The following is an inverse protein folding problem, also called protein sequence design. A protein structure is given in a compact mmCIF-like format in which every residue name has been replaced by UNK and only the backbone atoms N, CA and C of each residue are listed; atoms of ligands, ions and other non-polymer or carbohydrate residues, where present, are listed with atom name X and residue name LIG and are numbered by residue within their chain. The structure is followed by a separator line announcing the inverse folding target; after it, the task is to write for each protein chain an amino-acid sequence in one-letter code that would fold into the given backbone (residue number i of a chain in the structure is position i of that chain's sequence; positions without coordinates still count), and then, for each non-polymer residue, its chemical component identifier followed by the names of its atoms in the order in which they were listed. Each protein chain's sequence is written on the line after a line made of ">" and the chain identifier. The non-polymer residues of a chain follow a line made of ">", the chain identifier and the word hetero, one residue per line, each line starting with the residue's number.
data_IF_090443988373
#
_entry.id   IF_090443988373
#
_cell.length_a   1.000
_cell.length_b   1.000
_cell.length_c   1.000
_cell.angle_alpha   90.00
_cell.angle_beta   90.00
_cell.angle_gamma   90.00
#
_symmetry.space_group_name_H-M   'P 1'
#
loop_
_entity.id
_entity.type
_entity.pdbx_description
1 polymer ?
#
# COMPACT_ATOMS: atom_id res chain seq x y z
N UNK A 1 -10.80 8.89 -3.75
CA UNK A 1 -8.36 8.24 -4.00
C UNK A 1 -7.56 8.81 -5.09
N UNK A 2 -8.41 9.40 -5.77
CA UNK A 2 -7.23 10.50 -7.03
C UNK A 2 -6.73 11.32 -5.99
N UNK A 3 -7.15 12.71 -5.18
CA UNK A 3 -6.77 13.58 -4.38
C UNK A 3 -5.86 13.32 -3.65
N UNK A 4 -5.47 12.04 -2.67
CA UNK A 4 -4.47 11.48 -2.08
C UNK A 4 -3.47 10.95 -3.01
N UNK A 5 -3.62 10.63 -4.04
CA UNK A 5 -2.39 9.97 -5.00
C UNK A 5 -2.02 11.36 -5.24
N UNK A 6 -2.53 12.47 -6.16
CA UNK A 6 -2.25 13.68 -5.99
C UNK A 6 -1.35 14.34 -4.89
N UNK A 7 -1.48 13.96 -3.77
CA UNK A 7 -1.16 14.42 -2.80
C UNK A 7 0.66 13.36 -2.86
N UNK A 8 0.76 12.61 -2.53
CA UNK A 8 1.52 11.58 -2.93
C UNK A 8 2.39 11.81 -3.95
N UNK A 9 2.33 12.26 -4.95
CA UNK A 9 2.77 12.54 -6.27
C UNK A 9 3.34 13.79 -6.11
N UNK A 10 2.43 15.25 -5.46
CA UNK A 10 3.54 16.09 -4.82
C UNK A 10 4.30 15.79 -3.68
N UNK A 11 4.71 15.06 -2.54
CA UNK A 11 5.84 15.06 -2.03
C UNK A 11 6.65 14.35 -2.58
N UNK A 12 6.76 13.69 -3.35
CA UNK A 12 7.67 13.22 -4.52
C UNK A 12 8.12 13.86 -5.08
N UNK A 13 7.35 14.84 -5.88
CA UNK A 13 7.79 15.96 -7.01
C UNK A 13 8.42 16.98 -6.01
N UNK A 14 8.23 17.08 -4.98
CA UNK A 14 8.71 18.25 -3.93
C UNK A 14 10.25 17.41 -3.29
N UNK A 15 10.29 16.52 -3.65
CA UNK A 15 11.26 15.77 -2.74
C UNK A 15 12.52 15.68 -3.86
N UNK A 16 12.20 15.49 -4.70
CA UNK A 16 12.49 15.33 -6.40
C UNK A 16 13.36 16.66 -6.48
N UNK A 17 12.47 18.14 -6.35
CA UNK A 17 12.86 19.57 -6.43
C UNK A 17 13.74 20.07 -5.25
N UNK A 18 13.38 19.70 -4.34
CA UNK A 18 14.44 20.21 -3.18
C UNK A 18 15.80 19.43 -2.85
N UNK A 19 15.94 18.19 -3.77
CA UNK A 19 17.28 17.26 -3.90
C UNK A 19 17.34 16.61 -2.77
N UNK A 20 16.25 16.00 -1.89
CA UNK A 20 16.11 15.03 -0.96
C UNK A 20 15.96 13.81 -1.32
N UNK A 21 15.61 13.28 -2.73
CA UNK A 21 15.72 12.10 -3.45
C UNK A 21 15.74 12.23 -4.93
N UNK A 22 16.85 11.94 -5.28
CA UNK A 22 16.85 12.08 -6.78
C UNK A 22 15.99 10.82 -7.47
N UNK A 23 15.64 11.61 -8.94
CA UNK A 23 14.65 10.21 -10.02
C UNK A 23 15.20 8.75 -9.92
N UNK A 24 16.00 9.05 -10.28
CA UNK A 24 17.10 7.46 -10.14
C UNK A 24 16.84 6.80 -8.94
N UNK A 25 16.54 7.35 -7.57
CA UNK A 25 16.59 6.86 -6.69
C UNK A 25 15.36 6.72 -5.86
N UNK A 26 14.16 7.61 -6.46
CA UNK A 26 12.63 6.90 -6.16
C UNK A 26 12.37 5.86 -7.25
N UNK A 27 13.21 5.72 -8.28
CA UNK A 27 12.59 4.67 -9.64
C UNK A 27 13.77 3.46 -9.18
N UNK A 28 14.27 3.66 -8.34
CA UNK A 28 15.29 2.21 -8.24
C UNK A 28 14.89 0.96 -8.37
N UNK A 29 15.02 -0.19 -8.96
CA UNK A 29 14.56 -1.70 -8.22
C UNK A 29 16.07 -2.71 -8.08
N UNK A 30 16.61 -1.74 -6.98
CA UNK A 30 17.68 -2.22 -6.13
C UNK A 30 17.11 -2.53 -5.15
N UNK A 31 16.35 -4.15 -4.87
CA UNK A 31 15.66 -4.47 -3.79
C UNK A 31 16.50 -4.77 -3.07
N UNK A 32 17.64 -4.01 -2.15
CA UNK A 32 18.86 -5.05 -1.05
C UNK A 32 17.66 -5.77 -0.05
N UNK A 33 17.76 -7.00 0.13
CA UNK A 33 17.54 -7.68 1.39
C UNK A 33 17.42 -7.06 2.56
N UNK A 34 16.89 -7.26 3.70
CA UNK A 34 16.75 -7.35 4.96
C UNK A 34 17.13 -8.16 5.52
N UNK A 35 18.77 -8.31 6.12
CA UNK A 35 19.02 -9.55 6.60
C UNK A 35 18.06 -9.87 7.90
N UNK A 36 17.75 -11.32 7.97
CA UNK A 36 17.41 -11.87 8.99
C UNK A 36 15.51 -11.74 9.33
N UNK A 37 15.17 -10.96 8.05
CA UNK A 37 13.50 -10.53 7.87
C UNK A 37 12.38 -11.42 7.82
N UNK A 38 11.49 -12.09 8.24
CA UNK A 38 10.43 -12.92 8.08
C UNK A 38 8.83 -12.66 8.19
N UNK A 39 8.76 -12.28 7.20
CA UNK A 39 8.52 -12.79 5.52
C UNK A 39 9.73 -11.76 4.86
N UNK A 40 10.66 -11.95 4.17
CA UNK A 40 11.63 -11.08 3.50
C UNK A 40 10.82 -9.64 3.55
N UNK A 41 11.95 -9.19 3.91
CA UNK A 41 11.94 -7.85 3.57
C UNK A 41 12.81 -6.83 3.07
N UNK A 42 12.93 -5.71 2.56
CA UNK A 42 13.76 -5.35 1.56
C UNK A 42 13.63 -3.39 1.66
N UNK A 43 14.96 -3.23 1.02
CA UNK A 43 15.58 -1.63 1.67
C UNK A 43 16.32 -0.97 0.53
N UNK A 44 15.56 -0.64 -0.49
CA UNK A 44 15.43 0.06 -1.87
C UNK A 44 15.60 1.50 -1.22
N UNK A 45 16.56 2.12 -2.19
CA UNK A 45 17.12 3.99 -2.14
C UNK A 45 15.97 4.55 -1.34
N UNK A 46 14.51 4.46 -1.93
CA UNK A 46 13.63 5.41 -1.56
C UNK A 46 12.97 5.38 -0.33
N UNK A 47 13.12 3.92 0.10
CA UNK A 47 12.66 3.51 1.57
C UNK A 47 12.42 4.65 2.56
N UNK A 48 13.77 5.00 2.62
CA UNK A 48 13.92 6.37 3.96
C UNK A 48 13.31 7.26 3.69
N UNK A 49 13.50 7.38 2.35
CA UNK A 49 12.25 8.98 1.76
C UNK A 49 10.41 8.87 1.69
N UNK A 50 10.60 7.49 1.55
CA UNK A 50 8.82 7.09 1.67
C UNK A 50 8.60 7.44 3.26
N UNK A 51 8.94 6.49 3.98
CA UNK A 51 8.87 6.07 5.40
C UNK A 51 8.68 7.81 6.15
N UNK A 52 9.60 8.79 5.31
CA UNK A 52 9.42 10.30 6.18
C UNK A 52 8.25 10.91 5.53
N UNK A 53 7.57 10.79 4.37
CA UNK A 53 6.60 11.43 3.73
C UNK A 53 5.19 11.05 3.86
N UNK A 54 5.53 9.48 3.76
CA UNK A 54 3.82 8.79 3.31
C UNK A 54 3.23 9.19 4.63
N UNK A 55 3.58 8.58 6.15
CA UNK A 55 2.55 8.21 7.00
C UNK A 55 1.75 8.96 7.05
N UNK A 56 1.47 10.68 6.47
CA UNK A 56 0.42 11.68 7.33
C UNK A 56 -0.34 11.69 6.10
N UNK A 57 -0.32 11.22 5.19
CA UNK A 57 -1.08 10.37 3.89
C UNK A 57 -1.85 9.23 4.64
N UNK A 58 -1.03 8.68 4.60
CA UNK A 58 -1.65 7.16 4.92
C UNK A 58 -2.99 6.90 5.83
N UNK A 59 -2.38 7.34 7.10
CA UNK A 59 -2.76 7.70 7.94
C UNK A 59 -4.07 8.16 8.03
N UNK A 60 -4.15 9.15 7.46
CA UNK A 60 -5.45 10.51 7.07
C UNK A 60 -6.26 9.40 6.05
N UNK A 61 -5.76 8.59 4.97
CA UNK A 61 -7.19 7.81 4.49
C UNK A 61 -8.01 6.88 5.69
N UNK A 62 -7.42 6.69 6.79
CA UNK A 62 -7.92 5.58 7.95
C UNK A 62 -9.26 6.62 8.42
N UNK A 63 -9.41 7.77 7.79
CA UNK A 63 -10.41 8.38 9.01
C UNK A 63 -11.68 8.78 7.68
N UNK A 64 -11.26 8.26 6.87
CA UNK A 64 -12.27 8.18 5.68
C UNK A 64 -13.99 7.11 5.65
N UNK A 65 -13.47 5.95 7.03
CA UNK A 65 -14.43 5.28 7.67
C UNK A 65 -14.02 4.33 8.43
N UNK A 66 -15.00 3.88 8.93
CA UNK A 66 -14.59 2.65 10.23
C UNK A 66 -14.26 1.34 9.23
N UNK A 67 -15.02 1.55 7.96
CA UNK A 67 -14.14 0.34 7.06
C UNK A 67 -13.20 0.12 6.55
N UNK A 68 -12.73 1.39 6.23
CA UNK A 68 -11.22 1.36 5.92
C UNK A 68 -10.13 0.90 6.75
N UNK A 69 -9.56 -0.27 5.89
CA UNK A 69 -8.59 -1.48 6.64
C UNK A 69 -7.28 -0.62 6.39
N UNK A 70 -6.83 -0.38 5.28
CA UNK A 70 -5.65 0.46 5.27
C UNK A 70 -5.49 1.14 4.23
N UNK A 71 -4.34 2.06 4.15
CA UNK A 71 -3.82 2.98 3.00
C UNK A 71 -2.17 2.32 2.96
N UNK A 72 -2.40 2.39 1.43
CA UNK A 72 -1.08 1.93 1.19
C UNK A 72 -0.06 2.47 -0.23
N UNK A 73 1.32 2.93 -0.42
CA UNK A 73 1.42 2.84 -1.89
C UNK A 73 2.28 2.34 -2.40
N UNK A 74 2.14 1.33 -3.39
CA UNK A 74 2.92 0.25 -4.17
C UNK A 74 3.44 0.60 -5.47
N UNK A 75 4.46 0.37 -5.48
CA UNK A 75 5.14 0.76 -6.82
C UNK A 75 4.93 -0.26 -8.15
N UNK A 76 5.37 -0.26 -9.80
CA UNK A 76 4.91 -1.04 -10.21
C UNK A 76 5.43 -2.43 -10.29
N UNK A 77 6.33 -2.91 -9.97
CA UNK A 77 6.83 -3.70 -9.22
C UNK A 77 5.96 -4.56 -8.02
N UNK A 78 5.27 -4.03 -7.47
CA UNK A 78 4.31 -4.30 -6.56
C UNK A 78 5.29 -4.44 -5.14
N UNK A 79 6.07 -3.86 -5.36
CA UNK A 79 6.37 -3.55 -3.75
C UNK A 79 6.11 -1.99 -2.84
N UNK A 80 5.86 -2.51 -1.69
CA UNK A 80 4.69 -1.78 -0.96
C UNK A 80 6.29 -0.95 0.25
N UNK A 81 6.81 -0.02 -0.19
CA UNK A 81 7.70 0.91 1.00
C UNK A 81 7.38 1.09 1.98
N UNK A 82 5.95 1.59 2.38
CA UNK A 82 5.52 2.29 3.64
C UNK A 82 4.17 2.30 3.73
N UNK A 83 3.98 1.48 5.11
CA UNK A 83 2.67 1.01 5.44
C UNK A 83 2.12 1.84 6.44
N UNK A 84 0.72 1.90 6.96
CA UNK A 84 0.02 2.27 7.96
C UNK A 84 0.63 2.45 8.85
N UNK A 85 1.39 2.52 9.95
CA UNK A 85 1.62 2.40 11.02
C UNK A 85 1.02 1.38 11.42
N UNK A 86 0.11 0.85 12.43
CA UNK A 86 -0.38 -0.32 12.76
C UNK A 86 0.16 -1.79 11.67
N UNK A 87 0.29 -1.81 10.95
CA UNK A 87 0.85 -2.70 9.73
C UNK A 87 2.52 -2.33 9.44
N UNK A 88 3.48 -1.23 10.05
CA UNK A 88 4.58 -1.09 9.81
C UNK A 88 5.29 -1.49 10.92
N UNK A 89 4.92 -1.96 12.00
CA UNK A 89 5.82 -2.73 13.34
C UNK A 89 7.28 -3.23 12.88
N UNK A 90 8.35 -2.91 13.79
CA UNK A 90 9.42 -3.94 13.45
C UNK A 90 9.38 -5.54 13.67
N UNK A 91 10.12 -6.16 12.85
CA UNK A 91 10.15 -7.94 13.06
C UNK A 91 10.70 -8.68 14.40
N UNK A 92 10.15 -9.00 14.79
CA UNK A 92 10.31 -9.76 15.91
C UNK A 92 10.55 -11.20 15.76
N UNK A 93 10.95 -11.96 16.22
CA UNK A 93 11.32 -13.50 16.62
C UNK A 93 10.06 -14.62 15.90
N UNK A 94 8.73 -14.20 15.70
CA UNK A 94 7.62 -14.86 14.94
C UNK A 94 7.12 -14.30 14.09
N UNK A 95 7.24 -15.23 12.89
CA UNK A 95 7.41 -14.80 11.58
C UNK A 95 5.73 -14.55 11.22
N UNK A 96 4.55 -15.61 12.11
CA UNK A 96 3.10 -14.84 11.69
C UNK A 96 2.74 -13.48 12.48
N UNK A 97 3.42 -12.97 13.96
CA UNK A 97 2.88 -11.46 14.00
C UNK A 97 4.02 -10.76 12.90
N UNK A 98 4.83 -11.22 12.35
CA UNK A 98 5.55 -10.13 11.58
C UNK A 98 4.79 -9.63 10.55
N UNK A 99 4.00 -11.26 9.60
CA UNK A 99 2.84 -11.03 8.31
C UNK A 99 1.72 -10.53 8.78
N UNK A 100 1.34 -10.59 9.96
CA UNK A 100 -0.07 -9.87 9.93
C UNK A 100 0.47 -8.18 10.33
N UNK A 101 1.70 -7.35 10.66
CA UNK A 101 2.07 -6.05 12.14
C UNK A 101 3.28 -5.55 10.85
N UNK A 102 4.11 -6.40 10.16
CA UNK A 102 5.21 -6.09 9.66
C UNK A 102 5.33 -6.25 7.87
N UNK A 103 4.01 -5.32 7.52
CA UNK A 103 3.92 -5.61 5.79
C UNK A 103 4.24 -4.13 5.12
N UNK A 104 5.05 -3.59 5.91
CA UNK A 104 6.17 -2.31 4.58
C UNK A 104 7.34 -3.02 4.53
N UNK A 105 7.91 -2.86 3.48
CA UNK A 105 9.07 -3.23 2.88
C UNK A 105 8.90 -4.60 2.29
N UNK A 106 7.65 -4.94 1.57
CA UNK A 106 7.33 -6.15 1.02
C UNK A 106 6.78 -6.26 -0.20
N UNK A 107 7.05 -6.80 -1.03
CA UNK A 107 6.29 -7.17 -2.17
C UNK A 107 4.98 -7.86 -1.73
N UNK A 108 3.98 -7.34 -2.62
CA UNK A 108 2.69 -7.74 -2.91
C UNK A 108 2.04 -7.97 -4.57
N UNK A 109 2.86 -9.09 -4.84
CA UNK A 109 2.69 -9.64 -5.94
C UNK A 109 1.88 -10.46 -6.77
N UNK A 110 0.65 -10.10 -5.49
CA UNK A 110 -0.67 -10.81 -5.99
C UNK A 110 -1.58 -10.15 -7.22
N UNK A 111 -2.07 -10.81 -7.86
CA UNK A 111 -3.41 -10.03 -9.03
C UNK A 111 -3.30 -8.36 -8.63
N UNK A 112 -4.23 -8.30 -7.36
CA UNK A 112 -4.50 -7.08 -7.09
C UNK A 112 -3.30 -6.30 -6.47
N UNK A 113 -2.68 -6.46 -5.78
CA UNK A 113 -1.06 -6.02 -5.32
C UNK A 113 -0.59 -5.43 -6.84
N UNK A 114 -0.29 -6.41 -7.79
CA UNK A 114 0.11 -5.62 -9.26
C UNK A 114 -0.55 -4.81 -9.77
N UNK A 115 -1.53 -5.14 -10.09
CA UNK A 115 -2.92 -3.96 -10.68
C UNK A 115 -3.01 -3.08 -9.92
N UNK A 116 -2.93 -2.37 -8.66
CA UNK A 116 -2.98 -1.21 -8.74
C UNK A 116 -1.62 -0.46 -8.43
N UNK A 117 -0.76 -1.24 -8.11
CA UNK A 117 0.64 -0.46 -8.79
C UNK A 117 1.26 -0.15 -10.50
N UNK A 118 0.16 -1.30 -11.42
CA UNK A 118 0.31 -1.04 -12.68
C UNK A 118 -0.39 0.10 -13.28
N UNK A 119 -1.58 0.15 -12.71
CA UNK A 119 -2.94 0.54 -13.26
C UNK A 119 -2.15 2.05 -14.11
N UNK A 120 -2.74 2.83 -15.10
CA UNK A 120 -2.68 4.21 -14.99
C UNK A 120 -4.21 4.72 -15.57
N UNK A 121 -4.94 4.08 -15.19
CA UNK A 121 -6.31 4.44 -15.46
C UNK A 121 -6.19 5.66 -14.02
N UNK A 122 -7.54 6.89 -14.10
CA UNK A 122 -8.04 7.48 -12.75
C UNK A 122 -7.96 6.97 -11.72
N UNK A 123 -8.70 5.77 -11.47
CA UNK A 123 -8.71 4.80 -10.68
C UNK A 123 -8.86 3.58 -10.78
N UNK A 124 -8.76 2.13 -10.15
CA UNK A 124 -9.33 0.72 -9.97
C UNK A 124 -10.21 0.60 -8.91
N UNK A 125 -10.90 -0.15 -9.32
CA UNK A 125 -11.92 -0.57 -8.12
C UNK A 125 -12.15 -2.45 -8.09
N UNK A 126 -11.54 -3.52 -7.33
CA UNK A 126 -11.18 -4.93 -7.13
C UNK A 126 -11.84 -5.28 -6.02
N UNK A 127 -12.45 -6.50 -6.02
CA UNK A 127 -12.81 -7.45 -4.94
C UNK A 127 -11.99 -8.72 -4.79
N UNK A 128 -11.98 -8.73 -3.87
CA UNK A 128 -10.85 -9.94 -3.23
C UNK A 128 -10.57 -10.25 -1.87
N UNK A 129 -9.81 -11.62 -1.56
CA UNK A 129 -10.01 -12.58 -0.61
C UNK A 129 -8.22 -11.41 -0.22
N UNK A 130 -8.42 -11.11 1.08
CA UNK A 130 -6.78 -10.66 1.35
C UNK A 130 -6.93 -11.69 2.53
N UNK A 131 -5.59 -11.72 2.68
CA UNK A 131 -4.51 -13.10 3.78
C UNK A 131 -4.24 -11.57 4.84
N UNK A 132 -4.96 -11.96 5.83
CA UNK A 132 -4.51 -11.24 6.93
C UNK A 132 -3.49 -12.17 8.19
N UNK A 133 -3.11 -12.70 7.54
CA UNK A 133 -2.03 -13.84 8.50
C UNK A 133 -2.58 -14.58 9.25
N UNK A 134 -1.54 -16.04 9.95
CA UNK A 134 -2.22 -17.11 10.31
C UNK A 134 -2.97 -17.92 9.83
N UNK A 135 -3.29 -17.77 8.34
CA UNK A 135 -4.41 -18.62 7.42
C UNK A 135 -5.97 -17.58 7.95
N UNK A 136 -6.26 -17.16 8.35
CA UNK A 136 -7.15 -15.80 8.62
C UNK A 136 -7.26 -15.04 7.13
N UNK A 137 -8.80 -15.01 6.73
CA UNK A 137 -8.85 -14.46 5.37
C UNK A 137 -10.19 -13.33 5.44
N UNK A 138 -10.51 -12.24 4.94
CA UNK A 138 -11.61 -11.21 4.77
C UNK A 138 -11.58 -10.63 3.25
N UNK A 139 -13.11 -10.92 3.28
CA UNK A 139 -13.07 -10.76 1.41
C UNK A 139 -13.24 -8.77 1.86
N UNK A 140 -12.88 -8.30 0.45
CA UNK A 140 -12.34 -6.75 1.00
C UNK A 140 -12.57 -5.99 -0.28
N UNK A 141 -12.95 -5.12 -0.55
CA UNK A 141 -12.95 -4.09 -1.58
C UNK A 141 -11.30 -3.36 -1.88
N UNK A 142 -10.93 -3.06 -2.77
CA UNK A 142 -9.62 -1.89 -3.57
C UNK A 142 -9.94 -1.09 -4.07
N UNK A 143 -9.21 0.32 -3.59
CA UNK A 143 -9.47 1.12 -4.84
C UNK A 143 -7.79 1.71 -5.11
N UNK A 144 -8.16 1.77 -6.39
CA UNK A 144 -6.05 2.34 -6.60
C UNK A 144 -6.20 3.52 -7.24
N UNK A 145 -5.41 4.59 -7.29
CA UNK A 145 -4.96 5.87 -8.38
C UNK A 145 -3.65 5.66 -8.46
N UNK A 146 -3.13 5.91 -9.96
CA UNK A 146 -1.98 6.04 -9.91
C UNK A 146 -0.91 7.45 -9.02
N UNK A 147 0.12 7.36 -8.81
CA UNK A 147 1.27 8.51 -8.22
C UNK A 147 1.80 8.51 -10.02
N UNK A 148 1.72 9.75 -10.30
CA UNK A 148 2.60 10.30 -11.13
C UNK A 148 3.85 11.31 -11.01
N UNK A 149 4.96 11.22 -11.01
CA UNK A 149 6.29 11.94 -10.70
C UNK A 149 6.70 12.31 -12.31
N UNK A 150 6.39 13.61 -12.13
CA UNK A 150 7.51 14.66 -13.61
C UNK A 150 6.75 13.41 -14.77
N UNK A 151 5.53 13.53 -14.77
CA UNK A 151 5.18 12.36 -16.09
C UNK A 151 5.15 10.82 -15.89
N UNK A 152 6.39 10.87 -14.98
CA UNK A 152 6.33 9.14 -15.16
C UNK A 152 5.99 8.22 -13.51
N UNK A 153 5.11 7.32 -14.25
CA UNK A 153 4.65 6.43 -13.59
C UNK A 153 5.16 6.04 -12.29
N UNK A 154 5.39 6.05 -10.83
CA UNK A 154 6.37 5.69 -10.37
C UNK A 154 5.22 4.06 -9.41
N UNK A 155 3.99 4.26 -9.34
CA UNK A 155 2.72 3.46 -8.90
C UNK A 155 1.47 3.49 -8.50
N UNK A 156 0.70 3.15 -7.97
CA UNK A 156 -0.32 3.33 -7.13
C UNK A 156 -0.28 3.36 -5.96
N UNK A 157 -1.23 4.69 -5.44
CA UNK A 157 -1.92 4.82 -3.95
C UNK A 157 -3.26 4.18 -4.07
N UNK A 158 -3.47 2.66 -2.66
CA UNK A 158 -4.45 2.21 -2.97
C UNK A 158 -5.37 2.59 -1.27
N UNK A 159 -6.48 1.78 -1.37
CA UNK A 159 -7.42 1.78 0.16
C UNK A 159 -7.85 0.93 0.01
N UNK A 160 -7.99 -0.47 1.41
CA UNK A 160 -8.52 -1.42 1.22
C UNK A 160 -9.90 -1.60 1.96
N UNK A 161 -10.85 -1.60 2.32
CA UNK A 161 -11.79 -1.45 3.06
C UNK A 161 -12.48 -2.76 2.94
N UNK A 162 -13.24 -3.09 4.29
CA UNK A 162 -14.23 -4.32 4.07
C UNK A 162 -15.55 -4.13 3.25
N UNK A 163 -16.00 -4.93 2.71
CA UNK A 163 -17.43 -4.81 1.91
C UNK A 163 -18.09 -4.80 3.21
N UNK A 164 -19.20 -4.56 3.64
CA UNK A 164 -20.16 -5.64 4.34
C UNK A 164 -21.18 -6.23 3.97
N UNK A 165 -21.61 -7.29 4.74
CA UNK A 165 -22.81 -7.92 3.85
C UNK A 165 -24.10 -7.42 4.19
N UNK A 166 -24.62 -6.48 3.51
CA UNK A 166 -25.76 -5.76 3.64
C UNK A 166 -26.82 -6.97 3.74
N UNK A 167 -27.52 -8.11 4.58
CA UNK A 167 -28.36 -8.78 5.18
C UNK A 167 -29.27 -7.88 4.78
N UNK A 168 -29.69 -8.05 3.24
CA UNK A 168 -31.12 -7.65 2.67
C UNK A 168 -32.42 -9.03 3.49
N UNK A 169 -32.88 -8.11 4.15
CA UNK A 169 -34.00 -8.62 5.11
C UNK A 169 -34.86 -9.30 4.01
N UNK A 170 -34.98 -10.31 3.08
CA UNK A 170 -35.69 -11.19 2.60
C UNK A 170 -36.00 -12.03 3.70
N UNK A 171 -37.15 -11.53 4.62
CA UNK A 171 -37.93 -12.05 5.56
C UNK A 171 -38.92 -12.87 4.82
N UNK A 172 -39.23 -14.23 4.50
CA UNK A 172 -40.19 -14.91 3.91
C UNK A 172 -41.05 -14.68 5.03
N UNK A 173 -42.20 -14.01 4.15
CA UNK A 173 -43.49 -13.99 4.11
C UNK A 173 -43.73 -15.36 4.37
N UNK A 174 -43.62 -16.48 5.85
CA UNK A 174 -44.63 -17.19 5.04
C UNK A 174 -46.46 -17.47 5.85
#
# INVERSE_FOLDING_TARGET
>A
MRARAAEVSRLFEDGVRSGRITMAALFSADYAPVPGSNPPQFAPPFVAFTDAVLPPVLEGALRLGENVVFCAAVNRDGFLPTHNRKFSQAQGPDPVKNAALSRNRRFFDDRVGLAAGRSTAPFLIQAYRRDMGGGAFATMKDISAPIIVQGRHWGGLRIGYRAETVRLGLERAA
#
